data_IF_287107483591
#
_entry.id   IF_287107483591
#
_cell.length_a   1.000
_cell.length_b   1.000
_cell.length_c   1.000
_cell.angle_alpha   90.00
_cell.angle_beta   90.00
_cell.angle_gamma   90.00
#
_symmetry.space_group_name_H-M   'P 1'
#
loop_
_entity.id
_entity.type
_entity.pdbx_description
1 polymer ?
#
# COMPACT_ATOMS: atom_id res chain seq x y z
N UNK A 1 21.37 -13.00 -32.62
CA UNK A 1 21.19 -13.58 -31.73
C UNK A 1 20.32 -13.17 -30.15
N UNK A 2 18.83 -13.97 -30.98
CA UNK A 2 17.83 -13.16 -29.79
C UNK A 2 18.54 -14.19 -28.49
N UNK A 3 18.76 -13.93 -27.06
CA UNK A 3 18.55 -14.43 -26.16
C UNK A 3 16.79 -14.72 -25.91
N UNK A 4 16.25 -16.03 -26.21
CA UNK A 4 15.25 -16.23 -25.70
C UNK A 4 15.24 -16.54 -23.83
N UNK A 5 14.97 -15.31 -23.32
CA UNK A 5 15.12 -15.16 -21.52
C UNK A 5 13.69 -15.91 -22.08
N UNK A 6 13.54 -17.55 -21.47
CA UNK A 6 12.66 -18.32 -21.14
C UNK A 6 12.33 -17.71 -19.70
N UNK A 7 11.30 -17.12 -19.50
CA UNK A 7 10.32 -16.93 -18.52
C UNK A 7 10.01 -18.15 -17.69
N UNK A 8 10.83 -18.46 -17.44
CA UNK A 8 10.16 -19.95 -16.03
C UNK A 8 9.08 -19.10 -14.97
N UNK A 9 8.03 -19.55 -15.06
CA UNK A 9 7.02 -19.42 -13.76
C UNK A 9 7.66 -19.88 -13.03
N UNK A 10 8.06 -18.94 -11.67
CA UNK A 10 8.07 -18.98 -10.46
C UNK A 10 7.04 -20.20 -9.69
N UNK A 11 7.63 -20.89 -9.03
CA UNK A 11 7.12 -22.51 -8.34
C UNK A 11 6.29 -21.42 -7.25
N UNK A 12 4.88 -21.88 -7.39
CA UNK A 12 4.09 -21.19 -6.43
C UNK A 12 4.10 -21.53 -4.98
N UNK A 13 4.42 -20.26 -4.15
CA UNK A 13 4.80 -20.45 -2.84
C UNK A 13 3.60 -20.52 -1.42
N UNK A 14 3.60 -21.92 -1.07
CA UNK A 14 2.14 -22.39 -0.24
C UNK A 14 2.48 -21.95 1.12
N UNK A 15 1.30 -21.35 1.72
CA UNK A 15 1.10 -20.92 2.87
C UNK A 15 0.54 -22.32 3.52
N UNK A 16 0.41 -21.87 5.36
CA UNK A 16 -0.61 -22.32 5.84
C UNK A 16 -2.18 -22.13 5.46
N UNK A 17 -3.32 -22.66 5.35
CA UNK A 17 -4.69 -22.60 4.73
C UNK A 17 -5.02 -21.27 5.86
N UNK A 18 -5.57 -20.52 5.73
CA UNK A 18 -6.53 -19.58 6.00
C UNK A 18 -5.56 -18.64 7.14
N UNK A 19 -4.44 -19.22 6.94
CA UNK A 19 -3.58 -17.57 7.19
C UNK A 19 -3.97 -16.34 6.63
N UNK A 20 -3.86 -15.09 7.57
CA UNK A 20 -3.73 -13.87 7.21
C UNK A 20 -2.25 -13.09 7.21
N UNK A 21 -1.90 -11.94 6.36
CA UNK A 21 -1.27 -10.91 6.32
C UNK A 21 -1.72 -9.98 5.74
N UNK A 22 -1.83 -8.52 6.24
CA UNK A 22 -2.44 -7.44 6.01
C UNK A 22 -1.06 -6.08 5.67
N UNK A 23 -1.46 -5.61 4.96
CA UNK A 23 -0.88 -4.23 4.15
C UNK A 23 -1.56 -3.10 3.94
N UNK A 24 -1.04 -1.95 4.58
CA UNK A 24 -1.74 -0.98 5.04
C UNK A 24 -0.79 0.19 4.65
N UNK A 25 -1.39 0.86 3.40
CA UNK A 25 -0.29 2.52 3.04
C UNK A 25 -0.94 3.84 3.22
N UNK A 26 0.14 4.22 4.05
CA UNK A 26 -0.60 5.53 4.92
C UNK A 26 -0.24 6.59 4.09
N UNK A 27 -0.69 7.74 3.94
CA UNK A 27 -0.19 9.23 3.75
C UNK A 27 0.66 9.81 4.95
N UNK A 28 1.27 10.51 4.22
CA UNK A 28 2.54 11.21 5.72
C UNK A 28 2.26 12.58 5.18
N UNK A 29 1.60 13.37 6.19
CA UNK A 29 0.87 14.68 5.88
C UNK A 29 1.61 15.80 7.25
N UNK A 30 1.58 17.13 6.57
CA UNK A 30 1.84 18.06 7.41
C UNK A 30 0.36 18.44 8.59
N UNK A 31 1.27 18.64 9.94
CA UNK A 31 0.30 18.77 10.84
C UNK A 31 -0.40 20.00 10.96
N UNK A 32 0.08 21.35 9.88
CA UNK A 32 0.13 22.65 9.10
C UNK A 32 -1.39 23.20 8.59
N UNK A 33 -1.44 22.15 7.76
CA UNK A 33 -2.15 22.41 6.36
C UNK A 33 -2.87 20.81 5.97
N UNK A 34 -2.45 19.83 6.25
CA UNK A 34 -2.49 18.53 5.78
C UNK A 34 -2.48 17.81 4.53
N UNK A 35 -1.04 18.97 3.80
CA UNK A 35 -0.78 18.54 2.55
C UNK A 35 0.35 17.44 2.53
N UNK A 36 0.26 16.35 1.48
CA UNK A 36 1.48 15.35 1.89
C UNK A 36 2.70 16.05 1.87
N UNK A 37 3.61 15.52 2.88
CA UNK A 37 5.15 15.91 3.12
C UNK A 37 5.68 14.74 2.41
N UNK A 38 6.96 14.83 2.21
CA UNK A 38 8.16 14.07 1.58
C UNK A 38 9.17 13.26 3.01
N UNK A 39 8.74 12.70 3.64
CA UNK A 39 9.36 12.70 5.65
C UNK A 39 9.44 11.08 5.81
N UNK A 40 8.94 9.97 4.42
CA UNK A 40 9.42 8.85 4.60
C UNK A 40 11.02 8.29 4.84
N UNK A 41 11.61 9.02 4.22
CA UNK A 41 12.92 8.56 4.60
C UNK A 41 13.33 8.67 6.22
N UNK A 42 12.99 9.46 6.73
CA UNK A 42 13.24 10.61 7.89
C UNK A 42 12.88 9.37 8.93
N UNK A 43 11.45 9.25 8.61
CA UNK A 43 10.60 8.36 9.04
C UNK A 43 11.01 6.96 9.55
N UNK A 44 11.09 6.20 8.07
CA UNK A 44 11.75 5.32 8.20
C UNK A 44 13.16 4.93 9.21
N UNK A 45 13.74 5.61 9.08
CA UNK A 45 15.32 6.07 9.72
C UNK A 45 14.80 6.08 11.58
N UNK A 46 13.94 6.54 12.05
CA UNK A 46 13.18 7.21 13.19
C UNK A 46 12.82 5.20 13.52
N UNK A 47 12.48 4.48 12.75
CA UNK A 47 11.64 3.31 13.07
C UNK A 47 12.70 2.39 13.13
N UNK A 48 14.09 2.36 12.64
CA UNK A 48 14.88 1.38 12.04
C UNK A 48 15.35 1.13 13.72
N UNK A 49 15.24 -0.24 13.98
CA UNK A 49 15.96 -0.82 15.09
C UNK A 49 14.45 -0.59 16.41
N UNK A 50 13.48 -0.39 16.10
CA UNK A 50 12.48 -0.47 16.92
C UNK A 50 11.95 -1.98 16.84
N UNK A 51 11.36 -2.47 17.57
CA UNK A 51 11.10 -3.75 17.69
C UNK A 51 9.56 -3.66 17.87
N UNK A 52 9.14 -4.34 16.82
CA UNK A 52 7.68 -4.53 16.37
C UNK A 52 7.36 -5.66 15.55
N UNK A 53 6.18 -6.68 15.41
CA UNK A 53 6.02 -7.68 15.00
C UNK A 53 5.77 -6.87 13.29
N UNK A 54 5.80 -7.36 11.98
CA UNK A 54 5.78 -7.39 10.48
C UNK A 54 7.11 -6.32 10.10
N UNK A 55 6.56 -5.45 9.24
CA UNK A 55 7.43 -4.69 8.81
C UNK A 55 7.07 -3.23 8.56
N UNK A 56 7.86 -2.35 8.30
CA UNK A 56 7.71 -0.80 7.60
C UNK A 56 8.42 -0.30 6.32
N UNK A 57 8.00 -0.51 5.50
CA UNK A 57 8.66 0.21 4.07
C UNK A 57 8.28 1.42 3.30
N UNK A 58 9.07 1.95 2.52
CA UNK A 58 8.74 2.82 1.48
C UNK A 58 7.80 2.29 0.45
N UNK A 59 7.36 3.12 0.34
CA UNK A 59 6.50 3.12 -0.77
C UNK A 59 6.90 3.84 -2.21
N UNK A 60 5.88 4.24 -3.21
CA UNK A 60 6.57 4.73 -4.76
C UNK A 60 6.76 6.25 -4.31
N UNK A 61 5.96 7.12 -3.68
CA UNK A 61 6.54 8.41 -3.03
C UNK A 61 6.85 8.67 -2.05
N UNK A 62 7.52 9.70 -1.52
CA UNK A 62 8.37 9.85 -0.38
C UNK A 62 7.51 10.22 0.32
N UNK A 63 6.06 10.93 0.45
CA UNK A 63 4.82 11.35 1.08
C UNK A 63 4.04 10.01 1.49
N UNK A 64 4.33 8.51 1.18
CA UNK A 64 4.06 7.24 1.65
C UNK A 64 4.81 6.44 2.51
N UNK A 65 3.78 5.59 3.29
CA UNK A 65 4.67 4.45 3.61
C UNK A 65 4.05 3.14 3.76
N UNK A 66 4.39 1.71 3.08
CA UNK A 66 3.75 0.76 3.73
C UNK A 66 4.05 -0.03 4.99
N UNK A 67 2.97 -0.50 5.66
CA UNK A 67 2.99 -1.72 6.65
C UNK A 67 2.44 -2.26 6.43
N UNK A 68 3.19 -3.89 6.92
CA UNK A 68 2.37 -5.08 6.99
C UNK A 68 3.08 -6.12 8.24
N UNK A 69 2.23 -6.69 8.41
CA UNK A 69 2.05 -7.62 9.09
C UNK A 69 2.93 -8.88 9.20
N UNK A 70 3.54 -9.79 10.16
CA UNK A 70 3.73 -10.58 9.81
C UNK A 70 2.74 -11.93 9.59
N UNK A 71 3.08 -13.19 9.50
CA UNK A 71 1.87 -14.08 9.29
C UNK A 71 1.10 -14.36 10.14
N UNK A 72 -0.18 -14.22 10.36
CA UNK A 72 -1.04 -14.29 11.13
C UNK A 72 -2.41 -15.39 11.43
N UNK A 73 -2.48 -15.76 12.75
CA UNK A 73 -3.42 -16.89 12.49
C UNK A 73 -4.76 -16.69 12.68
N UNK A 74 -5.07 -15.62 12.53
CA UNK A 74 -6.34 -14.62 12.75
C UNK A 74 -6.65 -13.35 12.91
N UNK A 75 -7.65 -13.07 12.51
CA UNK A 75 -8.12 -11.49 12.37
C UNK A 75 -7.30 -10.85 14.07
N UNK A 76 -7.55 -11.47 15.33
CA UNK A 76 -7.26 -10.79 16.49
C UNK A 76 -5.77 -10.67 16.34
N UNK A 77 -4.80 -11.53 15.96
CA UNK A 77 -3.45 -11.72 15.67
C UNK A 77 -3.31 -10.55 14.71
N UNK A 78 -3.95 -10.35 13.58
CA UNK A 78 -3.14 -9.20 12.71
C UNK A 78 -3.95 -7.76 13.92
N UNK A 79 -4.68 -7.74 13.99
CA UNK A 79 -5.24 -6.55 14.96
C UNK A 79 -4.27 -6.00 15.80
N UNK A 80 -3.60 -7.01 16.66
CA UNK A 80 -2.78 -7.03 17.62
C UNK A 80 -1.65 -6.11 17.05
N UNK A 81 -1.19 -6.84 16.16
CA UNK A 81 -0.01 -6.66 15.36
C UNK A 81 -0.08 -5.02 14.77
N UNK A 82 -1.01 -4.99 14.27
CA UNK A 82 -1.04 -3.64 13.43
C UNK A 82 -1.42 -2.17 14.43
N UNK A 83 -1.67 -2.36 15.75
CA UNK A 83 -2.02 -1.88 16.52
C UNK A 83 -0.46 -1.69 17.03
N UNK A 84 0.34 -3.12 17.27
CA UNK A 84 1.88 -2.46 17.81
C UNK A 84 2.68 -1.40 17.04
N UNK A 85 2.62 -1.90 15.27
CA UNK A 85 3.38 -0.93 14.59
C UNK A 85 2.89 0.39 14.48
N UNK A 86 1.46 0.48 14.51
CA UNK A 86 0.83 1.52 14.28
C UNK A 86 1.30 2.66 15.91
N UNK A 87 1.49 2.07 17.08
CA UNK A 87 1.72 2.73 18.05
C UNK A 87 3.11 2.91 18.19
N UNK A 88 4.37 2.74 17.40
CA UNK A 88 5.69 2.95 17.39
C UNK A 88 5.89 4.03 15.78
N UNK A 89 4.90 3.58 14.69
CA UNK A 89 4.83 4.63 13.64
C UNK A 89 4.13 6.16 14.72
N UNK A 90 3.24 6.27 15.14
CA UNK A 90 2.92 7.30 15.54
C UNK A 90 3.49 8.27 16.92
N UNK A 91 4.20 7.38 17.45
CA UNK A 91 4.96 7.99 18.32
C UNK A 91 6.90 8.50 17.77
N UNK A 92 7.11 7.60 16.77
CA UNK A 92 8.17 8.68 15.75
C UNK A 92 7.84 9.34 14.57
N UNK A 93 6.14 9.40 14.17
CA UNK A 93 5.68 10.65 13.62
C UNK A 93 5.28 11.75 14.45
N UNK A 94 5.03 11.66 15.54
CA UNK A 94 5.06 12.77 16.80
C UNK A 94 6.19 13.72 17.00
N UNK A 95 7.24 12.91 17.00
CA UNK A 95 8.24 13.58 16.99
C UNK A 95 9.09 13.99 15.63
N UNK A 96 8.72 13.74 14.70
CA UNK A 96 9.11 14.61 13.59
C UNK A 96 8.22 15.62 12.99
N UNK A 97 7.06 15.77 13.73
CA UNK A 97 5.88 17.19 13.46
C UNK A 97 5.25 16.66 12.42
N UNK A 98 5.16 15.12 11.92
CA UNK A 98 4.14 14.74 10.94
C UNK A 98 2.91 14.29 11.23
N UNK A 99 2.05 14.06 10.42
CA UNK A 99 1.00 13.26 10.74
C UNK A 99 0.76 12.02 9.84
N UNK A 100 0.09 10.81 10.62
CA UNK A 100 -0.23 9.71 9.45
C UNK A 100 -1.91 9.78 9.51
N UNK A 101 -2.28 9.38 7.89
CA UNK A 101 -3.53 9.61 7.55
C UNK A 101 -4.12 7.92 6.67
N UNK A 102 -4.79 7.63 6.90
CA UNK A 102 -5.10 6.62 5.83
C UNK A 102 -5.93 7.51 4.91
N UNK A 103 -6.67 6.39 4.15
CA UNK A 103 -7.91 7.10 2.79
C UNK A 103 -7.23 5.90 1.93
N UNK A 104 -8.20 6.60 0.39
CA UNK A 104 -7.88 5.71 -0.79
C UNK A 104 -7.19 7.12 -1.52
N UNK A 105 -7.14 8.45 -1.58
CA UNK A 105 -6.59 9.09 -2.34
C UNK A 105 -6.24 10.58 -1.08
N UNK A 106 -5.34 11.27 -1.34
CA UNK A 106 -5.26 12.78 -0.86
C UNK A 106 -6.36 13.65 -1.61
N UNK A 107 -6.81 14.17 -0.69
CA UNK A 107 -8.45 15.11 -0.93
C UNK A 107 -7.80 16.06 -2.44
N UNK A 108 -7.01 16.84 -2.28
CA UNK A 108 -6.71 17.98 -2.58
C UNK A 108 -4.86 18.26 -3.47
N UNK A 109 -4.23 17.32 -2.97
CA UNK A 109 -2.93 17.38 -3.08
C UNK A 109 -2.88 16.76 -4.46
N UNK A 110 -1.71 17.49 -5.51
CA UNK A 110 -1.60 16.99 -6.63
C UNK A 110 -0.40 15.68 -6.51
N UNK A 111 -0.60 14.43 -7.24
CA UNK A 111 0.00 13.50 -7.63
C UNK A 111 1.83 13.91 -8.39
N UNK A 112 0.99 14.56 -9.16
CA UNK A 112 2.44 14.76 -10.25
C UNK A 112 3.43 15.63 -9.23
N UNK A 113 2.91 16.61 -8.09
CA UNK A 113 3.93 17.51 -7.15
C UNK A 113 4.86 16.25 -6.04
N UNK A 114 4.25 15.21 -6.32
CA UNK A 114 5.53 13.94 -5.25
C UNK A 114 6.46 13.67 -6.04
N UNK A 115 7.31 13.79 -4.68
CA UNK A 115 9.00 12.75 -5.34
C UNK A 115 9.24 11.66 -5.40
N UNK A 116 9.32 10.61 -6.22
CA UNK A 116 9.54 9.41 -6.17
C UNK A 116 10.38 9.12 -4.73
N UNK A 117 10.36 8.40 -3.92
CA UNK A 117 11.09 7.92 -3.12
C UNK A 117 12.44 6.74 -3.97
N UNK A 118 13.50 7.22 -2.82
CA UNK A 118 15.01 6.86 -3.87
C UNK A 118 15.52 5.37 -3.33
N UNK A 119 14.95 4.41 -4.25
CA UNK A 119 15.08 3.14 -4.10
C UNK A 119 15.32 2.86 -5.87
N UNK A 120 15.86 2.11 -6.15
CA UNK A 120 16.41 1.26 -7.33
C UNK A 120 14.77 0.95 -7.91
N UNK A 121 14.06 0.22 -7.45
CA UNK A 121 12.94 -0.81 -7.64
C UNK A 121 11.94 0.87 -7.89
N UNK A 122 12.11 1.87 -7.55
CA UNK A 122 10.69 2.43 -7.84
C UNK A 122 11.49 3.46 -8.49
N UNK A 123 13.10 3.93 -9.18
CA UNK A 123 13.31 4.70 -10.15
C UNK A 123 13.01 3.99 -11.55
N UNK A 124 13.33 2.37 -11.35
CA UNK A 124 12.78 1.10 -12.53
C UNK A 124 11.23 1.17 -12.64
N UNK A 125 10.36 1.59 -11.59
CA UNK A 125 9.15 1.48 -11.90
C UNK A 125 8.59 2.72 -12.88
N UNK A 126 9.42 4.23 -12.45
CA UNK A 126 9.32 5.43 -12.82
C UNK A 126 9.75 5.67 -14.16
N UNK A 127 10.91 4.63 -14.58
CA UNK A 127 11.37 4.71 -15.92
C UNK A 127 10.29 3.72 -16.68
N UNK A 128 9.49 2.72 -16.42
CA UNK A 128 8.90 2.13 -17.15
C UNK A 128 7.27 2.65 -17.20
N UNK A 129 7.09 3.53 -16.10
CA UNK A 129 5.41 3.78 -16.26
C UNK A 129 5.68 5.39 -16.71
N UNK A 130 6.95 5.76 -16.68
CA UNK A 130 6.85 7.65 -16.87
C UNK A 130 6.12 7.91 -15.54
N UNK A 131 5.19 9.09 -16.42
CA UNK A 131 4.25 10.28 -15.18
C UNK A 131 3.28 9.46 -15.03
N UNK A 132 3.04 8.28 -15.62
CA UNK A 132 1.51 7.50 -14.47
C UNK A 132 2.69 6.85 -12.93
N UNK A 133 3.62 6.63 -12.73
CA UNK A 133 4.46 6.15 -11.71
C UNK A 133 4.29 6.87 -10.61
N UNK A 134 3.99 8.51 -11.07
CA UNK A 134 3.28 9.26 -9.56
C UNK A 134 2.00 9.26 -9.59
N UNK A 135 0.99 8.56 -10.43
CA UNK A 135 -0.15 8.03 -10.18
C UNK A 135 -0.41 7.29 -9.29
N UNK A 136 0.12 6.58 -9.02
CA UNK A 136 0.43 5.73 -7.50
C UNK A 136 0.38 6.08 -6.39
N UNK A 137 0.43 7.44 -6.00
CA UNK A 137 0.27 8.41 -5.35
C UNK A 137 -1.51 8.50 -4.84
N UNK A 138 -1.84 6.72 -4.82
CA UNK A 138 -2.76 6.28 -3.93
C UNK A 138 -2.41 5.21 -2.82
N UNK A 139 -3.70 4.99 -1.90
CA UNK A 139 -3.46 4.46 -0.78
C UNK A 139 -3.93 2.83 -0.65
N UNK A 140 -3.90 1.47 -0.75
CA UNK A 140 -4.48 0.53 -0.24
C UNK A 140 -4.41 -0.11 0.81
N UNK A 141 -5.02 -1.16 0.54
CA UNK A 141 -4.89 -2.56 1.81
C UNK A 141 -5.52 -3.27 1.20
N UNK A 142 -3.99 -3.90 1.71
CA UNK A 142 -4.31 -5.83 1.17
C UNK A 142 -4.09 -6.38 2.29
N UNK A 143 -5.14 -8.00 1.62
CA UNK A 143 -5.27 -8.76 2.83
C UNK A 143 -4.98 -9.81 1.86
N UNK A 144 -4.18 -10.32 2.38
CA UNK A 144 -3.53 -11.76 1.95
C UNK A 144 -4.22 -12.91 3.12
N UNK A 145 -4.64 -14.04 2.25
CA UNK A 145 -5.20 -15.09 2.36
C UNK A 145 -3.99 -16.50 1.86
N UNK A 146 -3.41 -17.14 3.15
CA UNK A 146 -3.12 -18.26 3.04
C UNK A 146 -3.52 -19.47 2.29
N UNK A 147 -2.39 -20.09 0.95
CA UNK A 147 -3.38 -21.56 0.38
C UNK A 147 -2.39 -22.19 0.15
N UNK A 148 -2.83 -23.59 0.61
CA UNK A 148 -1.85 -24.69 0.80
C UNK A 148 -1.30 -25.33 -0.66
N UNK A 149 -2.02 -24.70 -1.87
CA UNK A 149 -1.62 -25.37 -3.09
C UNK A 149 -2.48 -24.34 -4.15
N UNK A 150 -1.92 -24.42 -4.98
CA UNK A 150 -2.13 -23.85 -6.64
C UNK A 150 -3.88 -24.04 -6.54
N UNK A 151 -4.50 -24.86 -6.65
CA UNK A 151 -5.91 -25.35 -7.17
C UNK A 151 -7.22 -24.62 -6.41
N UNK A 152 -6.65 -24.29 -4.76
CA UNK A 152 -7.36 -24.38 -3.76
C UNK A 152 -6.71 -22.53 -3.64
N UNK A 153 -5.64 -21.85 -4.42
CA UNK A 153 -5.53 -20.27 -4.44
C UNK A 153 -6.68 -20.21 -5.74
N UNK A 154 -6.60 -20.89 -6.62
CA UNK A 154 -7.39 -20.27 -8.09
C UNK A 154 -9.08 -20.44 -7.46
N UNK A 155 -9.25 -21.59 -7.15
CA UNK A 155 -10.81 -21.59 -6.32
C UNK A 155 -11.00 -20.25 -5.34
N UNK A 156 -10.48 -20.15 -4.68
CA UNK A 156 -10.67 -18.76 -4.14
C UNK A 156 -10.42 -17.56 -4.65
N UNK A 157 -9.67 -17.40 -5.30
CA UNK A 157 -9.53 -16.22 -6.47
C UNK A 157 -10.94 -15.95 -7.10
N UNK A 158 -11.89 -17.14 -7.59
CA UNK A 158 -12.95 -17.16 -8.52
C UNK A 158 -14.22 -16.80 -7.43
N UNK A 159 -14.16 -17.82 -6.00
CA UNK A 159 -15.36 -17.74 -5.01
C UNK A 159 -15.21 -15.89 -4.69
N UNK A 160 -14.02 -15.22 -4.74
CA UNK A 160 -13.95 -14.17 -4.12
C UNK A 160 -14.52 -13.43 -5.39
N UNK A 161 -14.50 -13.55 -6.60
CA UNK A 161 -14.82 -12.37 -7.59
C UNK A 161 -16.33 -11.65 -7.58
N UNK A 162 -16.75 -12.43 -7.08
CA UNK A 162 -18.64 -11.91 -6.98
C UNK A 162 -18.66 -11.20 -5.27
N UNK A 163 -17.28 -11.28 -4.60
CA UNK A 163 -17.65 -10.43 -3.79
C UNK A 163 -16.91 -8.71 -3.79
N UNK A 164 -15.96 -8.65 -5.07
CA UNK A 164 -15.56 -7.69 -5.53
C UNK A 164 -16.16 -5.75 -5.46
N UNK A 165 -17.61 -6.06 -5.71
CA UNK A 165 -18.64 -4.63 -5.48
C UNK A 165 -18.49 -4.61 -3.81
N UNK A 166 -18.90 -5.50 -3.28
CA UNK A 166 -18.77 -5.52 -1.71
C UNK A 166 -17.31 -4.86 -1.09
N UNK A 167 -16.03 -5.02 -1.30
CA UNK A 167 -15.22 -4.95 -0.74
C UNK A 167 -14.51 -3.28 -1.18
N UNK A 168 -14.92 -3.24 -2.61
CA UNK A 168 -14.97 -1.95 -3.37
C UNK A 168 -15.73 -0.96 -1.90
N UNK A 169 -17.34 -1.16 -2.13
CA UNK A 169 -18.24 -0.30 -1.17
C UNK A 169 -17.76 -0.53 0.11
N UNK A 170 -17.03 -1.31 0.82
CA UNK A 170 -16.80 -1.08 1.98
C UNK A 170 -15.26 -0.75 2.59
N UNK A 171 -14.48 -0.67 1.41
CA UNK A 171 -13.64 0.35 1.01
C UNK A 171 -13.45 1.82 0.53
N UNK A 172 -14.12 2.36 0.20
CA UNK A 172 -14.60 3.58 -0.49
C UNK A 172 -14.49 4.45 0.92
N UNK A 173 -13.06 5.46 0.14
CA UNK A 173 -12.48 6.38 0.84
C UNK A 173 -12.28 7.35 0.55
N UNK A 174 -12.38 7.39 -0.96
CA UNK A 174 -11.83 8.29 -2.29
C UNK A 174 -12.73 9.43 -2.99
N UNK A 175 -13.31 9.99 -2.37
CA UNK A 175 -14.31 11.18 -3.28
C UNK A 175 -13.43 12.11 -3.62
N UNK A 176 -12.95 12.54 -3.45
CA UNK A 176 -11.99 13.83 -3.63
C UNK A 176 -10.93 12.91 -4.67
N UNK A 177 -10.11 13.58 -5.10
CA UNK A 177 -8.84 13.67 -6.02
C UNK A 177 -8.37 15.40 -6.45
N UNK A 178 -7.29 15.17 -6.42
CA UNK A 178 -6.10 16.51 -6.48
C UNK A 178 -7.52 18.54 -6.72
N UNK A 179 -8.45 18.28 -5.34
CA UNK A 179 -8.80 19.48 -5.13
C UNK A 179 -10.09 19.35 -5.67
N UNK A 180 -10.43 17.79 -6.63
CA UNK A 180 -12.05 18.25 -6.95
C UNK A 180 -12.82 17.18 -6.72
N UNK A 181 -14.15 17.19 -6.30
CA UNK A 181 -14.94 16.47 -6.30
C UNK A 181 -15.45 15.19 -7.36
N UNK A 182 -15.25 14.55 -7.33
CA UNK A 182 -15.18 13.18 -8.62
C UNK A 182 -16.58 12.58 -9.02
N UNK A 183 -17.77 12.88 -7.79
CA UNK A 183 -18.88 11.94 -7.99
C UNK A 183 -18.47 10.72 -7.54
N UNK A 184 -17.69 10.62 -7.17
CA UNK A 184 -17.50 8.33 -7.07
C UNK A 184 -17.02 8.76 -5.45
N UNK A 185 -17.42 7.64 -4.87
CA UNK A 185 -17.27 7.17 -3.22
C UNK A 185 -15.92 6.49 -3.06
N UNK A 186 -15.22 6.05 -4.63
CA UNK A 186 -14.29 5.49 -4.72
C UNK A 186 -12.97 5.69 -5.87
N UNK A 187 -12.83 6.69 -6.22
CA UNK A 187 -11.98 7.46 -7.26
C UNK A 187 -10.69 6.91 -7.54
N UNK A 188 -10.27 6.29 -6.37
CA UNK A 188 -8.76 5.80 -6.41
C UNK A 188 -8.65 4.49 -7.65
N UNK A 189 -10.19 3.97 -7.21
CA UNK A 189 -9.88 3.07 -8.78
C UNK A 189 -9.85 3.19 -10.29
N UNK A 190 -10.01 4.70 -10.70
CA UNK A 190 -9.73 4.97 -11.77
C UNK A 190 -8.22 5.43 -12.04
N UNK A 191 -7.12 5.44 -10.81
CA UNK A 191 -6.09 5.30 -10.78
C UNK A 191 -5.70 4.06 -11.21
N UNK A 192 -6.10 2.84 -10.57
CA UNK A 192 -5.39 1.54 -10.14
C UNK A 192 -5.91 1.55 -12.17
N UNK A 193 -6.40 1.56 -12.80
CA UNK A 193 -7.15 1.21 -14.08
C UNK A 193 -6.57 1.27 -14.90
N UNK A 194 -5.74 2.99 -14.36
CA UNK A 194 -5.29 3.05 -15.70
C UNK A 194 -3.98 2.84 -16.03
N UNK A 195 -3.18 1.86 -15.19
CA UNK A 195 -1.99 1.00 -15.17
C UNK A 195 -2.31 0.11 -16.66
N UNK A 196 -1.66 -0.51 -17.39
CA UNK A 196 -1.46 -1.53 -18.15
C UNK A 196 -0.91 -2.72 -17.22
N UNK A 197 -1.68 -3.89 -17.74
CA UNK A 197 -2.04 -5.30 -16.91
C UNK A 197 -0.67 -6.04 -17.75
#
# INVERSE_FOLDING_TARGET
>A
MSSDTEYELQAFSQSAPLTLGVELELQIVSGQDYNLVGAAPDLLREMAGRQHPGDVKPEITDSMIELSTDICQDYQDALTQLRSIRYQLVSQADRLGILLSGGGTHPFQHWGQQAIFDAPRFHHLSQLYGYLAKQFTIFGQHVHIGCPDPDQALWLLHAFGRYIPHLITLSAASPFVQGIDTGFQSARLNSVFAFPL
#
